data_IF_501778978939
#
_entry.id   IF_501778978939
#
_cell.length_a   1.000
_cell.length_b   1.000
_cell.length_c   1.000
_cell.angle_alpha   90.00
_cell.angle_beta   90.00
_cell.angle_gamma   90.00
#
_symmetry.space_group_name_H-M   'P 1'
#
loop_
_entity.id
_entity.type
_entity.pdbx_description
1 polymer ?
#
# COMPACT_ATOMS: atom_id res chain seq x y z
N UNK A 1 2.22 8.89 -22.87
CA UNK A 1 3.32 9.16 -22.78
C UNK A 1 3.45 10.75 -23.07
N UNK A 2 3.28 11.22 -24.61
CA UNK A 2 3.46 12.10 -25.10
C UNK A 2 2.75 13.69 -24.30
N UNK A 3 1.73 13.00 -23.51
CA UNK A 3 1.13 14.05 -22.45
C UNK A 3 1.78 14.69 -21.30
N UNK A 4 3.11 13.39 -20.63
CA UNK A 4 4.07 13.97 -20.04
C UNK A 4 5.05 14.61 -20.06
N UNK A 5 5.29 14.63 -21.41
CA UNK A 5 6.31 15.54 -22.05
C UNK A 5 6.08 16.82 -22.43
N UNK A 6 4.56 16.77 -22.81
CA UNK A 6 4.49 17.74 -23.22
C UNK A 6 3.77 18.91 -21.93
N UNK A 7 3.57 18.18 -20.96
CA UNK A 7 3.33 19.03 -19.66
C UNK A 7 4.26 19.49 -19.03
N UNK A 8 5.56 18.68 -18.69
CA UNK A 8 6.81 19.17 -18.69
C UNK A 8 7.11 20.54 -19.22
N UNK A 9 6.84 20.28 -20.33
CA UNK A 9 8.19 22.08 -21.15
C UNK A 9 6.68 22.32 -21.05
N UNK A 10 5.38 22.88 -20.39
CA UNK A 10 4.58 23.95 -20.41
C UNK A 10 5.15 24.27 -19.18
N UNK A 11 5.42 23.38 -18.02
CA UNK A 11 6.11 23.79 -16.82
C UNK A 11 7.43 24.80 -16.71
N UNK A 12 7.87 23.75 -17.53
CA UNK A 12 9.59 24.31 -17.41
C UNK A 12 10.50 24.16 -18.31
N UNK A 13 9.55 24.50 -19.70
CA UNK A 13 10.21 25.11 -20.64
C UNK A 13 11.13 23.36 -21.33
N UNK A 14 12.06 23.76 -22.39
CA UNK A 14 13.12 22.46 -22.89
C UNK A 14 14.14 22.98 -22.53
N UNK A 15 15.65 21.62 -22.65
CA UNK A 15 16.34 21.73 -22.74
C UNK A 15 16.96 20.77 -21.37
N UNK A 16 16.54 20.34 -20.12
CA UNK A 16 17.00 19.45 -19.87
C UNK A 16 17.38 17.80 -20.51
N UNK A 17 18.17 16.85 -19.61
CA UNK A 17 18.15 15.61 -19.81
C UNK A 17 17.34 15.04 -18.80
N UNK A 18 16.66 14.51 -19.52
CA UNK A 18 15.47 13.91 -18.73
C UNK A 18 15.35 12.60 -18.44
N UNK A 19 15.32 11.93 -17.18
CA UNK A 19 14.92 10.66 -16.76
C UNK A 19 13.59 10.20 -17.04
N UNK A 20 12.95 9.13 -17.12
CA UNK A 20 11.67 8.53 -16.81
C UNK A 20 11.90 7.38 -16.12
N UNK A 21 10.91 7.55 -14.77
CA UNK A 21 10.85 6.27 -13.91
C UNK A 21 9.00 6.08 -13.62
N UNK A 22 8.64 4.85 -13.50
CA UNK A 22 7.55 4.65 -13.25
C UNK A 22 7.14 4.07 -12.13
N UNK A 23 6.57 4.10 -10.87
CA UNK A 23 6.15 3.66 -9.77
C UNK A 23 5.06 2.96 -9.57
N UNK A 24 4.69 1.78 -9.46
CA UNK A 24 3.41 0.90 -9.41
C UNK A 24 2.90 1.01 -8.28
N UNK A 25 1.42 0.85 -7.83
CA UNK A 25 0.44 1.01 -7.11
C UNK A 25 0.86 -0.52 -6.77
N UNK A 26 0.28 -0.86 -5.49
CA UNK A 26 0.14 -2.45 -4.39
C UNK A 26 -1.52 -2.77 -4.46
N UNK A 27 -0.94 -4.00 -4.08
CA UNK A 27 -2.50 -4.85 -3.61
C UNK A 27 -1.74 -5.17 -2.93
N UNK A 28 -2.68 -5.41 -1.58
CA UNK A 28 -2.45 -6.77 -0.63
C UNK A 28 -3.36 -7.59 -0.47
N UNK A 29 -3.31 -9.04 -0.95
CA UNK A 29 -4.63 -9.96 -1.37
C UNK A 29 -4.49 -10.49 0.47
N UNK A 30 -3.25 -10.71 1.29
CA UNK A 30 -3.38 -11.86 2.50
C UNK A 30 -2.15 -10.89 3.26
N UNK A 31 -2.54 -10.32 4.59
CA UNK A 31 -1.73 -9.97 5.48
C UNK A 31 -2.38 -8.36 5.64
N UNK A 32 -3.09 -8.03 5.12
CA UNK A 32 -4.02 -6.66 5.76
C UNK A 32 -3.97 -6.56 7.13
N UNK A 33 -3.14 -5.29 7.71
CA UNK A 33 -3.46 -4.42 9.10
C UNK A 33 -2.54 -5.42 9.80
N UNK A 34 -1.80 -6.21 9.35
CA UNK A 34 -0.69 -6.96 10.40
C UNK A 34 0.47 -6.53 10.54
N UNK A 35 1.00 -5.58 9.06
CA UNK A 35 2.83 -5.05 9.01
C UNK A 35 3.22 -4.28 10.05
N UNK A 36 2.08 -3.07 10.89
CA UNK A 36 2.63 -2.53 11.79
C UNK A 36 2.68 -3.45 13.15
N UNK A 37 2.45 -4.42 13.04
CA UNK A 37 2.56 -5.23 14.19
C UNK A 37 3.80 -6.61 14.06
N UNK A 38 4.90 -6.35 12.60
CA UNK A 38 5.69 -7.54 11.81
C UNK A 38 4.72 -8.52 12.03
N UNK A 39 3.72 -8.51 11.53
CA UNK A 39 3.10 -9.90 10.71
C UNK A 39 3.33 -10.46 8.93
N UNK A 40 3.02 -11.41 9.15
CA UNK A 40 3.21 -11.94 7.46
C UNK A 40 2.41 -11.03 6.47
N UNK A 41 2.71 -10.69 5.31
CA UNK A 41 2.19 -10.42 4.27
C UNK A 41 2.38 -10.60 3.03
N UNK A 42 1.90 -10.45 2.13
CA UNK A 42 1.58 -10.42 0.81
C UNK A 42 1.27 -9.32 -0.08
N UNK A 43 1.71 -9.63 -1.19
CA UNK A 43 1.67 -8.51 -2.15
C UNK A 43 1.31 -8.21 -3.62
N UNK A 44 1.16 -7.59 -4.68
CA UNK A 44 1.89 -7.50 -5.53
C UNK A 44 1.58 -5.96 -5.93
N UNK A 45 2.61 -5.54 -6.95
CA UNK A 45 2.71 -4.22 -7.57
C UNK A 45 1.34 -4.37 -8.89
N UNK A 46 1.46 -3.52 -9.45
CA UNK A 46 0.68 -3.74 -10.78
C UNK A 46 0.31 -2.35 -11.78
N UNK A 47 0.40 -2.70 -13.25
CA UNK A 47 0.60 -2.03 -13.87
C UNK A 47 0.37 -0.76 -14.21
N UNK A 48 -0.44 -0.05 -13.14
CA UNK A 48 -0.92 1.38 -12.80
C UNK A 48 -0.02 1.72 -11.61
N UNK A 49 0.10 3.06 -11.98
CA UNK A 49 0.94 4.06 -10.72
C UNK A 49 1.25 5.03 -11.14
N UNK A 50 2.39 5.54 -11.01
CA UNK A 50 2.88 7.07 -11.24
C UNK A 50 4.06 7.28 -11.37
N UNK A 51 3.78 7.89 -13.05
CA UNK A 51 4.76 7.82 -14.20
C UNK A 51 5.68 9.31 -13.28
N UNK A 52 6.95 9.57 -13.47
CA UNK A 52 7.62 10.50 -13.02
C UNK A 52 8.75 10.81 -14.74
N UNK A 53 8.68 12.11 -14.93
CA UNK A 53 9.18 12.56 -15.77
C UNK A 53 10.37 14.07 -14.92
N UNK A 54 11.63 13.66 -15.07
CA UNK A 54 12.60 14.50 -14.20
C UNK A 54 13.61 14.80 -14.94
N UNK A 55 14.42 15.78 -14.25
CA UNK A 55 16.01 16.63 -14.78
C UNK A 55 16.71 16.97 -13.28
N UNK A 56 17.99 16.65 -13.31
CA UNK A 56 18.58 17.24 -11.97
C UNK A 56 18.49 18.54 -11.89
N UNK A 57 18.72 19.64 -11.18
CA UNK A 57 19.14 20.53 -10.56
C UNK A 57 20.45 20.66 -9.83
N UNK A 58 21.52 21.26 -10.48
CA UNK A 58 22.81 21.62 -9.74
C UNK A 58 22.66 22.77 -8.62
N UNK A 59 21.42 23.19 -8.47
CA UNK A 59 21.56 24.39 -7.25
C UNK A 59 20.51 23.64 -6.24
N UNK A 60 20.49 22.33 -5.97
CA UNK A 60 19.58 22.00 -4.98
C UNK A 60 18.19 21.64 -4.84
N UNK A 61 17.59 22.79 -6.09
CA UNK A 61 15.95 23.70 -6.01
C UNK A 61 15.33 22.21 -6.24
N UNK A 62 14.49 21.51 -5.76
CA UNK A 62 13.13 20.95 -6.23
C UNK A 62 12.27 21.92 -6.54
N UNK A 63 11.60 21.46 -7.97
CA UNK A 63 10.51 22.15 -8.49
C UNK A 63 9.95 20.98 -8.92
N UNK A 64 8.50 20.51 -8.43
CA UNK A 64 7.76 19.30 -8.41
C UNK A 64 6.67 19.60 -8.79
N UNK A 65 6.08 19.69 -10.34
CA UNK A 65 4.17 19.43 -10.45
C UNK A 65 3.24 18.18 -10.39
N UNK A 66 2.22 18.39 -10.65
CA UNK A 66 1.57 16.70 -10.23
C UNK A 66 0.65 17.22 -11.61
N UNK A 67 0.28 16.65 -11.99
CA UNK A 67 -1.31 16.51 -13.40
C UNK A 67 -2.49 16.10 -12.50
N UNK A 68 -2.63 15.66 -11.00
CA UNK A 68 -2.93 15.11 -10.24
C UNK A 68 -4.29 16.49 -9.09
N UNK A 69 -2.69 17.28 -8.96
CA UNK A 69 -2.72 18.00 -7.56
C UNK A 69 -2.53 19.45 -8.19
N UNK A 70 -3.20 20.32 -7.69
CA UNK A 70 -2.69 22.02 -7.97
C UNK A 70 -1.50 22.60 -7.62
N UNK A 71 -0.68 22.79 -8.33
CA UNK A 71 0.53 24.00 -7.14
C UNK A 71 2.01 23.49 -7.78
N UNK A 72 3.02 24.10 -7.71
CA UNK A 72 4.30 23.70 -8.07
C UNK A 72 4.86 23.86 -6.32
N UNK A 73 5.04 22.14 -6.08
CA UNK A 73 5.89 22.07 -4.79
C UNK A 73 7.47 22.59 -5.34
N UNK A 74 7.84 23.38 -4.78
CA UNK A 74 9.37 24.15 -4.37
C UNK A 74 9.90 24.10 -3.25
N UNK A 75 10.72 23.41 -2.83
CA UNK A 75 12.23 23.40 -1.88
C UNK A 75 13.35 23.51 -2.28
N UNK A 76 14.48 23.59 -1.35
CA UNK A 76 15.90 23.25 -1.53
C UNK A 76 16.41 22.07 -0.57
N UNK A 77 17.16 21.23 -1.43
CA UNK A 77 17.66 20.17 -0.40
C UNK A 77 18.53 20.16 0.49
N UNK A 78 19.39 21.84 -0.12
CA UNK A 78 20.58 22.31 0.76
C UNK A 78 19.97 23.36 1.95
N UNK A 79 19.22 23.53 1.55
CA UNK A 79 18.34 24.66 2.93
C UNK A 79 17.18 24.43 2.93
N UNK A 80 17.28 23.14 3.30
CA UNK A 80 16.25 22.11 3.79
C UNK A 80 15.13 22.57 4.90
N UNK A 81 13.94 23.30 4.90
CA UNK A 81 13.68 23.65 5.96
C UNK A 81 12.39 22.33 6.26
N UNK A 82 12.21 21.69 7.78
CA UNK A 82 11.69 20.96 8.21
C UNK A 82 9.83 20.61 8.55
N UNK A 83 9.30 21.68 8.19
CA UNK A 83 8.22 22.35 8.34
C UNK A 83 6.84 21.41 7.29
N UNK A 84 6.21 21.00 7.75
CA UNK A 84 5.11 20.25 7.11
C UNK A 84 3.94 21.41 6.48
N UNK A 85 3.46 21.45 4.83
CA UNK A 85 2.69 22.23 4.78
C UNK A 85 1.54 21.89 4.81
N UNK A 86 0.83 20.49 4.98
CA UNK A 86 0.04 19.86 5.05
C UNK A 86 -0.98 19.51 3.61
N UNK A 87 0.09 19.25 2.39
CA UNK A 87 -0.04 19.13 1.20
C UNK A 87 0.72 17.78 0.61
N UNK A 88 0.61 17.58 -0.69
CA UNK A 88 1.07 16.70 -1.57
C UNK A 88 2.59 16.69 -1.01
N UNK A 89 3.19 17.80 -1.15
CA UNK A 89 4.73 17.94 -0.99
C UNK A 89 5.40 17.69 0.00
N UNK A 90 4.32 17.49 1.19
CA UNK A 90 5.08 16.73 2.47
C UNK A 90 5.78 15.47 2.42
N UNK A 91 5.21 14.52 0.96
CA UNK A 91 5.93 13.49 0.97
C UNK A 91 7.11 13.72 0.13
N UNK A 92 7.56 14.49 -0.78
CA UNK A 92 8.68 14.90 -0.98
C UNK A 92 10.15 15.33 -0.20
N UNK A 93 9.53 16.71 0.81
CA UNK A 93 9.99 16.81 2.15
C UNK A 93 10.48 16.11 2.91
N UNK A 94 9.71 15.26 2.88
CA UNK A 94 9.42 13.60 3.83
C UNK A 94 11.00 13.02 3.20
N UNK A 95 10.95 12.53 2.27
CA UNK A 95 11.96 11.61 1.46
C UNK A 95 13.23 12.66 1.56
N UNK A 96 13.52 13.52 1.28
CA UNK A 96 14.69 14.39 1.29
C UNK A 96 15.14 14.79 2.66
N UNK A 97 14.24 14.94 4.09
CA UNK A 97 14.57 14.35 5.35
C UNK A 97 15.20 13.37 5.92
N UNK A 98 14.32 12.41 5.25
CA UNK A 98 14.83 10.71 5.58
C UNK A 98 16.58 10.62 4.81
N UNK A 99 16.86 10.86 3.28
CA UNK A 99 17.74 10.80 3.10
C UNK A 99 18.73 11.84 4.10
N UNK A 100 18.78 12.81 4.08
CA UNK A 100 19.62 13.93 4.73
C UNK A 100 20.30 13.41 6.37
N UNK A 101 19.59 12.11 6.96
CA UNK A 101 20.03 11.26 8.13
C UNK A 101 20.90 11.18 7.62
N UNK A 102 21.57 10.28 6.47
CA UNK A 102 22.55 9.80 6.00
C UNK A 102 23.53 10.29 4.89
N UNK A 103 23.00 11.24 4.43
CA UNK A 103 23.72 11.33 3.27
C UNK A 103 23.39 13.10 2.91
N UNK A 104 24.49 14.08 2.33
CA UNK A 104 24.54 15.24 1.88
C UNK A 104 24.39 15.23 0.67
N UNK A 105 23.00 15.89 0.58
CA UNK A 105 21.95 15.97 -0.77
C UNK A 105 23.03 17.24 -1.25
N UNK A 106 23.38 17.40 -2.73
CA UNK A 106 23.90 18.58 -2.99
C UNK A 106 22.62 18.69 -4.72
N UNK A 107 21.92 18.03 -5.20
CA UNK A 107 21.66 18.05 -6.34
C UNK A 107 19.98 17.76 -6.06
N UNK A 108 19.07 19.06 -6.20
CA UNK A 108 17.26 18.71 -6.39
C UNK A 108 16.82 17.93 -8.06
N UNK A 109 15.60 18.37 -8.15
CA UNK A 109 15.08 18.07 -9.09
C UNK A 109 14.31 18.42 -9.56
N UNK A 110 13.66 18.62 -10.74
CA UNK A 110 12.64 19.25 -11.19
C UNK A 110 12.22 18.50 -12.29
N UNK A 111 10.71 18.22 -12.05
CA UNK A 111 9.79 17.29 -12.75
C UNK A 111 8.38 17.26 -12.89
N UNK A 112 7.89 16.47 -13.13
CA UNK A 112 6.19 16.67 -12.77
C UNK A 112 5.44 14.55 -13.05
N UNK A 113 5.16 14.68 -12.12
CA UNK A 113 4.35 13.33 -11.98
C UNK A 113 2.63 13.45 -12.03
N UNK A 114 2.00 11.96 -12.83
CA UNK A 114 0.93 11.71 -13.23
C UNK A 114 0.79 10.24 -12.60
N UNK A 115 -0.35 10.18 -11.82
CA UNK A 115 -0.86 8.89 -11.25
C UNK A 115 -2.20 8.52 -12.65
N UNK A 116 -2.03 7.26 -12.15
CA UNK A 116 -2.74 6.78 -13.47
C UNK A 116 -4.25 6.06 -12.90
N UNK A 117 -4.41 6.23 -11.95
CA UNK A 117 -5.88 6.37 -11.22
C UNK A 117 -6.24 7.08 -10.42
N UNK A 118 -7.74 7.32 -10.04
CA UNK A 118 -8.19 7.48 -8.52
C UNK A 118 -7.14 7.47 -7.43
N UNK A 119 -6.77 8.55 -6.12
CA UNK A 119 -6.63 7.95 -5.19
C UNK A 119 -7.65 7.78 -4.63
N UNK A 120 -6.56 6.65 -3.54
CA UNK A 120 -7.75 5.98 -2.42
C UNK A 120 -7.25 4.52 -2.62
N UNK A 121 -6.60 3.87 -1.67
CA UNK A 121 -6.92 2.13 -1.18
C UNK A 121 -5.15 1.95 -1.75
N UNK A 122 -4.69 2.08 -2.80
CA UNK A 122 -3.56 2.07 -3.55
C UNK A 122 -2.49 2.08 -3.24
N UNK A 123 -2.08 2.59 -1.99
CA UNK A 123 -0.55 3.17 -1.59
C UNK A 123 0.07 4.33 -2.80
N UNK A 124 -0.65 5.18 -3.37
CA UNK A 124 -0.27 6.39 -3.98
C UNK A 124 0.96 6.75 -3.25
N UNK A 125 0.76 7.12 -1.97
CA UNK A 125 1.88 7.63 -1.48
C UNK A 125 3.01 6.89 -1.17
N UNK A 126 3.44 5.88 -0.69
CA UNK A 126 4.26 4.78 -0.89
C UNK A 126 4.92 4.82 -2.48
N UNK A 127 3.88 4.86 -3.44
CA UNK A 127 4.51 4.64 -4.93
C UNK A 127 4.99 6.04 -5.40
N UNK A 128 4.68 7.37 -4.65
CA UNK A 128 5.30 8.53 -4.84
C UNK A 128 6.18 8.91 -4.10
N UNK A 129 6.70 8.16 -2.86
CA UNK A 129 8.00 8.04 -1.90
C UNK A 129 8.84 7.14 -2.81
N UNK A 130 8.82 5.86 -2.67
CA UNK A 130 9.55 5.35 -3.70
C UNK A 130 10.64 5.78 -4.85
N UNK A 131 9.40 6.50 -5.58
CA UNK A 131 9.73 6.69 -7.13
C UNK A 131 10.59 8.27 -7.06
N UNK A 132 9.99 9.19 -5.76
CA UNK A 132 10.75 10.41 -5.30
C UNK A 132 12.36 9.97 -4.67
N UNK A 133 12.61 9.16 -4.00
CA UNK A 133 13.99 8.46 -3.18
C UNK A 133 14.45 8.35 -4.32
N UNK A 134 14.64 7.52 -5.24
CA UNK A 134 14.89 6.55 -6.66
C UNK A 134 15.42 7.88 -7.20
N UNK A 135 14.28 8.51 -7.57
CA UNK A 135 14.86 10.29 -8.11
C UNK A 135 15.87 10.71 -7.97
N UNK A 136 15.90 10.95 -6.29
CA UNK A 136 16.89 11.79 -5.61
C UNK A 136 17.95 11.00 -5.55
N UNK A 137 18.01 10.25 -5.39
CA UNK A 137 19.39 8.88 -5.83
C UNK A 137 19.91 8.49 -6.83
N UNK A 138 19.23 8.98 -7.84
CA UNK A 138 19.74 9.14 -9.17
C UNK A 138 20.66 10.36 -9.55
N UNK A 139 19.81 11.61 -9.13
CA UNK A 139 20.21 12.67 -9.49
C UNK A 139 21.66 13.16 -8.20
N UNK A 140 21.54 12.44 -6.97
CA UNK A 140 22.72 12.91 -6.42
C UNK A 140 23.78 11.66 -6.04
N UNK A 141 23.54 10.62 -6.98
CA UNK A 141 23.93 9.06 -7.35
C UNK A 141 24.96 8.65 -6.06
N UNK A 142 23.61 8.53 -4.97
CA UNK A 142 23.99 7.73 -3.45
C UNK A 142 23.81 6.22 -3.73
N UNK A 143 23.65 5.47 -5.05
CA UNK A 143 24.05 3.85 -5.16
C UNK A 143 22.78 3.16 -4.49
N UNK A 144 21.87 3.56 -3.83
CA UNK A 144 20.99 3.14 -2.96
C UNK A 144 20.17 1.26 -3.72
N UNK A 145 20.09 0.45 -2.61
CA UNK A 145 19.57 -0.77 -2.88
C UNK A 145 18.28 -0.85 -2.66
N UNK A 146 17.68 -1.28 -2.96
CA UNK A 146 16.50 -1.90 -2.96
C UNK A 146 15.77 -1.62 -1.15
N UNK A 147 16.76 -2.48 -0.06
CA UNK A 147 15.89 -2.26 0.88
C UNK A 147 16.29 -0.89 1.29
N UNK A 148 17.45 -0.07 1.37
CA UNK A 148 17.64 1.63 1.52
C UNK A 148 16.43 2.18 0.60
N UNK A 149 15.75 2.22 -0.39
CA UNK A 149 14.85 2.48 -0.60
C UNK A 149 13.34 2.32 -0.43
N UNK A 150 13.15 1.13 0.26
CA UNK A 150 12.36 1.09 1.33
C UNK A 150 12.50 1.65 2.53
N UNK A 151 13.62 1.47 3.15
CA UNK A 151 13.67 2.35 4.55
C UNK A 151 13.85 3.59 4.51
N UNK A 152 14.36 4.31 3.70
CA UNK A 152 13.87 6.07 3.72
C UNK A 152 12.70 6.46 3.48
N UNK A 153 11.77 5.65 2.12
CA UNK A 153 10.45 5.88 2.18
C UNK A 153 9.39 5.15 3.04
N UNK A 154 9.84 4.54 4.21
CA UNK A 154 9.22 4.28 5.30
C UNK A 154 9.31 5.07 6.52
N UNK A 155 10.71 5.52 6.75
CA UNK A 155 11.00 6.93 7.70
C UNK A 155 10.52 7.95 7.02
N UNK A 156 10.46 8.04 5.96
CA UNK A 156 9.70 9.30 5.08
C UNK A 156 8.06 9.58 5.84
N UNK A 157 7.47 8.76 5.54
CA UNK A 157 6.33 8.32 5.65
C UNK A 157 5.78 8.05 7.24
N UNK A 158 6.25 7.65 8.23
CA UNK A 158 6.20 7.14 9.56
C UNK A 158 6.45 8.45 10.42
N UNK A 159 8.01 9.05 10.25
CA UNK A 159 8.49 9.98 10.96
C UNK A 159 8.23 11.24 10.57
N UNK A 160 7.92 11.93 9.29
CA UNK A 160 7.89 13.42 8.75
C UNK A 160 6.42 13.43 8.75
N UNK A 161 5.65 12.06 7.70
CA UNK A 161 4.59 12.72 7.27
C UNK A 161 3.72 12.17 8.48
N UNK A 162 3.78 11.31 9.50
CA UNK A 162 3.51 10.95 10.57
C UNK A 162 1.96 9.54 10.62
N UNK A 163 2.08 8.74 9.70
CA UNK A 163 1.72 7.79 9.22
C UNK A 163 2.14 6.48 9.90
N UNK A 164 1.36 5.71 11.24
CA UNK A 164 2.14 4.48 11.60
C UNK A 164 2.08 3.22 11.14
N UNK A 165 1.98 3.04 9.73
CA UNK A 165 2.35 1.71 8.72
C UNK A 165 3.13 1.00 9.25
N UNK A 166 3.24 0.03 8.53
CA UNK A 166 4.31 -1.01 8.56
C UNK A 166 5.27 -0.77 7.23
N UNK A 167 5.48 -2.07 6.52
CA UNK A 167 6.60 -1.76 5.31
C UNK A 167 5.91 -2.18 4.18
N UNK A 168 4.96 -3.33 4.49
CA UNK A 168 4.59 -3.90 3.19
C UNK A 168 3.87 -2.80 1.78
N UNK A 169 3.83 -1.65 2.33
CA UNK A 169 3.65 -0.53 1.08
C UNK A 169 4.23 -0.48 0.03
N UNK A 170 6.01 -0.24 0.55
CA UNK A 170 6.72 0.46 -0.12
C UNK A 170 7.51 -0.94 -0.47
N UNK A 171 7.47 -2.09 0.20
CA UNK A 171 8.05 -3.23 0.03
C UNK A 171 7.67 -3.82 -1.17
N UNK A 172 6.19 -3.83 -1.44
CA UNK A 172 5.46 -4.02 -3.02
C UNK A 172 5.88 -3.05 -3.63
N UNK A 173 5.77 -2.01 -3.56
CA UNK A 173 6.33 -1.16 -4.72
C UNK A 173 7.89 -1.17 -5.64
N UNK A 174 8.65 -1.45 -4.38
CA UNK A 174 10.18 -1.80 -5.06
C UNK A 174 10.65 -3.27 -5.11
N UNK A 175 9.95 -4.10 -4.52
CA UNK A 175 10.34 -5.59 -4.73
C UNK A 175 9.62 -6.79 -5.32
N UNK A 176 8.28 -6.25 -5.67
CA UNK A 176 8.03 -7.31 -6.79
C UNK A 176 8.18 -7.62 -8.23
N UNK A 177 7.68 -8.19 -8.59
CA UNK A 177 7.84 -9.20 -9.56
C UNK A 177 6.84 -9.27 -10.44
N UNK A 178 6.92 -9.30 -11.62
CA UNK A 178 6.02 -9.78 -12.71
C UNK A 178 5.40 -11.18 -12.56
N UNK A 179 4.12 -11.48 -12.38
CA UNK A 179 3.77 -12.50 -12.14
C UNK A 179 3.72 -13.26 -11.32
N UNK A 180 4.48 -12.93 -9.70
CA UNK A 180 4.76 -13.68 -8.74
C UNK A 180 4.33 -12.67 -7.66
N UNK A 181 3.81 -13.45 -6.57
CA UNK A 181 3.21 -12.91 -5.10
C UNK A 181 4.22 -13.00 -4.75
N UNK A 182 4.65 -11.57 -4.02
CA UNK A 182 5.48 -11.33 -2.99
C UNK A 182 5.20 -11.77 -1.46
N UNK A 183 5.82 -12.70 -0.87
CA UNK A 183 5.85 -12.87 0.45
C UNK A 183 6.91 -12.46 1.34
N UNK A 184 6.23 -11.76 2.43
CA UNK A 184 7.16 -10.76 3.40
C UNK A 184 7.21 -11.13 4.39
N UNK A 185 8.03 -11.53 5.44
CA UNK A 185 8.03 -11.16 7.11
C UNK A 185 8.45 -10.14 7.45
N UNK A 186 7.31 -9.22 7.95
CA UNK A 186 7.66 -7.33 8.18
C UNK A 186 8.61 -7.45 9.39
N UNK A 187 8.73 -8.25 10.31
CA UNK A 187 9.67 -8.51 11.80
C UNK A 187 11.46 -8.38 10.95
N UNK A 188 11.65 -9.60 9.73
CA UNK A 188 12.92 -10.02 10.16
C UNK A 188 13.21 -9.56 8.56
N UNK A 189 12.50 -8.55 7.15
CA UNK A 189 12.71 -8.23 6.05
C UNK A 189 12.92 -9.05 5.15
N UNK A 190 12.32 -10.60 5.57
CA UNK A 190 12.90 -11.36 4.61
C UNK A 190 11.65 -11.53 3.23
N UNK A 191 12.07 -11.43 2.61
CA UNK A 191 11.03 -11.98 1.32
C UNK A 191 11.43 -12.80 0.26
N UNK A 192 10.31 -13.82 -0.07
CA UNK A 192 9.93 -14.56 -1.14
C UNK A 192 9.26 -13.96 -2.74
N UNK A 193 9.66 -14.35 -3.74
CA UNK A 193 9.40 -13.88 -4.53
C UNK A 193 8.25 -15.34 -5.00
N UNK A 194 7.81 -15.71 -5.43
CA UNK A 194 6.38 -17.07 -5.29
C UNK A 194 5.91 -17.16 -6.33
N UNK A 195 6.26 -17.99 -7.36
CA UNK A 195 5.50 -18.00 -9.03
C UNK A 195 4.40 -18.79 -8.38
N UNK A 196 2.86 -19.13 -9.05
CA UNK A 196 1.83 -19.67 -9.05
C UNK A 196 2.00 -20.95 -9.61
N UNK A 197 1.55 -22.21 -8.90
CA UNK A 197 1.90 -23.68 -9.30
C UNK A 197 3.42 -23.30 -9.41
N UNK A 198 3.62 -24.34 -9.94
CA UNK A 198 5.14 -24.27 -10.71
C UNK A 198 5.88 -23.23 -11.54
N UNK A 199 4.78 -22.28 -12.00
CA UNK A 199 5.16 -20.97 -12.40
C UNK A 199 5.13 -21.98 -14.20
N UNK A 200 5.02 -22.95 -14.61
CA UNK A 200 4.90 -23.29 -16.09
C UNK A 200 3.69 -22.27 -16.40
N UNK A 201 2.49 -21.91 -15.57
CA UNK A 201 1.27 -21.41 -16.28
C UNK A 201 1.36 -19.86 -16.27
N UNK A 202 0.29 -19.28 -17.04
CA UNK A 202 -0.19 -17.65 -16.46
C UNK A 202 -0.75 -17.98 -15.47
N UNK A 203 -0.75 -16.67 -14.59
CA UNK A 203 -1.71 -16.04 -13.47
C UNK A 203 -3.32 -16.38 -14.39
N UNK A 204 -3.62 -17.18 -13.36
CA UNK A 204 -5.14 -17.68 -14.04
C UNK A 204 -6.74 -16.45 -13.46
N UNK A 205 -5.79 -15.57 -13.20
CA UNK A 205 -6.70 -14.11 -12.64
C UNK A 205 -6.40 -12.87 -13.31
N UNK A 206 -7.27 -11.67 -13.08
CA UNK A 206 -7.06 -10.57 -13.59
C UNK A 206 -6.75 -10.05 -12.32
N UNK A 207 -6.22 -8.80 -11.72
CA UNK A 207 -6.81 -7.92 -10.97
C UNK A 207 -7.48 -7.24 -11.05
N UNK A 208 -8.85 -7.14 -10.29
CA UNK A 208 -10.21 -6.16 -10.45
C UNK A 208 -10.08 -5.22 -9.20
N UNK A 209 -9.68 -4.01 -9.64
CA UNK A 209 -9.96 -2.56 -8.62
C UNK A 209 -11.27 -1.98 -8.64
N UNK A 210 -12.07 -2.06 -8.04
CA UNK A 210 -13.45 -1.10 -7.54
C UNK A 210 -13.23 0.12 -6.43
N UNK A 211 -13.24 0.94 -7.51
CA UNK A 211 -13.43 2.31 -6.51
C UNK A 211 -14.71 2.97 -6.08
N UNK A 212 -14.81 3.03 -4.73
CA UNK A 212 -15.94 3.22 -4.27
C UNK A 212 -16.54 5.14 -4.80
N UNK A 213 -15.90 5.55 -5.21
CA UNK A 213 -16.07 6.68 -5.34
C UNK A 213 -16.30 8.22 -4.17
N UNK A 214 -16.33 7.32 -3.44
CA UNK A 214 -15.73 8.25 -2.23
C UNK A 214 -14.78 8.91 -1.81
N UNK A 215 -14.83 10.26 -2.38
CA UNK A 215 -14.28 11.25 -2.18
C UNK A 215 -13.78 12.08 -0.40
N UNK A 216 -14.57 11.71 0.18
CA UNK A 216 -14.52 12.61 1.64
C UNK A 216 -13.09 12.50 2.43
N UNK A 217 -12.58 13.57 2.80
CA UNK A 217 -11.42 13.28 3.43
C UNK A 217 -12.12 12.66 5.06
N UNK A 218 -11.86 12.28 5.30
CA UNK A 218 -12.40 11.66 6.68
C UNK A 218 -11.27 12.02 7.54
N UNK A 219 -11.29 13.14 7.97
CA UNK A 219 -10.26 13.97 8.63
C UNK A 219 -9.74 12.79 10.17
N UNK A 220 -8.79 12.30 10.44
CA UNK A 220 -8.74 11.11 11.25
C UNK A 220 -8.83 10.18 11.10
N UNK A 221 -8.22 9.32 10.08
CA UNK A 221 -8.45 7.84 10.20
C UNK A 221 -8.50 7.35 11.00
N UNK A 222 -9.21 6.28 12.03
CA UNK A 222 -9.22 5.40 12.80
C UNK A 222 -8.08 4.57 13.01
N UNK A 223 -6.97 4.97 11.80
CA UNK A 223 -6.08 3.86 11.32
C UNK A 223 -5.05 4.00 12.71
N UNK A 224 -4.15 4.84 12.82
CA UNK A 224 -3.62 5.25 13.94
C UNK A 224 -4.43 4.58 15.46
N UNK A 225 -5.50 4.97 15.51
CA UNK A 225 -5.95 4.34 16.44
C UNK A 225 -6.00 2.98 16.55
N UNK A 226 -5.98 1.88 15.58
CA UNK A 226 -5.80 0.55 15.82
C UNK A 226 -5.04 0.29 15.78
N UNK A 227 -3.09 1.10 14.73
CA UNK A 227 -1.99 0.46 15.65
C UNK A 227 -1.81 0.93 17.25
N UNK A 228 -2.24 1.61 17.42
CA UNK A 228 -2.18 1.61 18.60
C UNK A 228 -3.15 0.72 19.74
N UNK A 229 -4.30 0.53 19.40
CA UNK A 229 -5.10 -0.59 19.95
C UNK A 229 -4.65 -2.00 19.85
N UNK A 230 -4.03 -2.54 18.96
CA UNK A 230 -2.95 -3.51 18.50
C UNK A 230 -1.65 -3.55 19.53
N UNK A 231 -0.79 -2.19 19.71
CA UNK A 231 0.12 -1.95 20.68
C UNK A 231 -0.28 -2.50 21.92
N UNK A 232 -1.15 -1.77 22.64
CA UNK A 232 -2.08 -1.91 24.05
C UNK A 232 -2.32 -3.75 23.98
N UNK A 233 -2.88 -4.37 22.87
CA UNK A 233 -3.15 -5.59 23.12
C UNK A 233 -1.82 -6.44 23.33
N UNK A 234 -1.06 -6.02 22.75
CA UNK A 234 0.64 -6.55 23.53
C UNK A 234 1.05 -6.60 24.62
N UNK A 235 0.81 -5.35 24.82
CA UNK A 235 1.37 -4.91 25.99
C UNK A 235 0.40 -5.82 27.23
N UNK A 236 -0.76 -5.80 26.76
CA UNK A 236 -1.53 -6.48 28.03
C UNK A 236 -1.44 -7.80 28.27
N UNK A 237 -0.71 -8.50 27.23
CA UNK A 237 -0.38 -10.02 26.93
C UNK A 237 0.39 -9.95 27.66
N UNK A 238 1.55 -9.13 27.61
CA UNK A 238 3.21 -9.45 28.03
C UNK A 238 2.96 -9.50 29.77
N UNK A 239 1.97 -8.61 29.85
CA UNK A 239 1.55 -8.18 31.55
C UNK A 239 1.13 -9.14 32.05
N UNK A 240 -0.06 -10.12 31.31
CA UNK A 240 -0.43 -11.21 31.86
C UNK A 240 0.24 -12.55 32.63
N UNK A 241 1.12 -12.50 31.36
CA UNK A 241 2.26 -13.37 30.97
C UNK A 241 2.97 -13.42 32.22
N UNK A 242 3.25 -12.08 32.44
CA UNK A 242 4.77 -11.60 33.33
C UNK A 242 5.94 -11.81 32.73
N UNK A 243 5.80 -11.36 31.47
CA UNK A 243 7.22 -11.10 30.47
C UNK A 243 7.24 -9.89 30.59
N UNK A 244 8.85 -9.83 30.50
CA UNK A 244 9.28 -7.75 31.06
C UNK A 244 8.67 -7.06 30.02
N UNK A 245 7.64 -5.46 30.63
CA UNK A 245 6.93 -4.95 29.91
C UNK A 245 8.46 -3.57 28.71
N UNK A 246 7.94 -3.48 27.56
CA UNK A 246 8.35 -2.94 27.29
C UNK A 246 8.12 -1.52 27.09
N UNK A 247 8.80 -0.34 26.31
CA UNK A 247 8.06 1.24 25.99
C UNK A 247 6.66 0.46 24.86
N UNK A 248 5.37 1.35 25.01
CA UNK A 248 4.15 0.80 24.37
C UNK A 248 4.80 0.78 22.96
N UNK A 249 5.45 2.11 22.58
CA UNK A 249 5.79 2.10 21.14
C UNK A 249 6.20 1.03 20.53
N UNK A 250 7.12 0.39 21.44
CA UNK A 250 8.31 -0.77 20.89
C UNK A 250 7.09 -1.95 21.12
N UNK A 251 6.09 -2.79 21.84
CA UNK A 251 5.59 -3.81 21.85
C UNK A 251 4.82 -4.23 20.49
N UNK A 252 4.90 -5.35 20.18
CA UNK A 252 4.59 -5.56 18.93
C UNK A 252 3.37 -7.34 19.26
N UNK A 253 2.37 -7.37 18.55
CA UNK A 253 1.88 -9.11 18.38
C UNK A 253 2.76 -10.18 17.99
N UNK A 254 3.36 -9.63 17.64
CA UNK A 254 4.60 -10.51 16.62
C UNK A 254 5.35 -11.34 17.73
N UNK A 255 5.33 -10.35 19.24
CA UNK A 255 6.67 -10.90 20.00
C UNK A 255 6.23 -11.54 21.12
N UNK A 256 4.72 -11.65 21.12
CA UNK A 256 4.02 -12.59 21.81
C UNK A 256 3.25 -13.91 21.30
N UNK A 257 3.54 -15.04 22.32
CA UNK A 257 2.97 -16.33 21.56
C UNK A 257 1.81 -16.38 20.91
N UNK A 258 0.96 -17.11 20.32
CA UNK A 258 -0.50 -16.87 20.33
C UNK A 258 -1.03 -17.94 21.19
N UNK A 259 -0.35 -18.64 21.83
CA UNK A 259 -1.03 -19.61 22.94
C UNK A 259 -1.06 -18.56 24.23
N UNK A 260 -0.92 -17.25 24.34
CA UNK A 260 -0.36 -16.55 25.53
C UNK A 260 -1.79 -15.46 25.00
N UNK A 261 -1.87 -15.46 23.86
CA UNK A 261 -3.21 -14.49 23.56
C UNK A 261 -4.54 -15.81 23.73
N UNK A 262 -4.25 -17.15 23.35
CA UNK A 262 -5.40 -18.14 23.37
C UNK A 262 -5.82 -18.30 25.11
N UNK A 263 -4.80 -18.30 25.56
CA UNK A 263 -4.94 -18.34 27.23
C UNK A 263 -5.49 -17.60 27.89
N UNK A 264 -5.50 -15.77 27.54
CA UNK A 264 -6.21 -15.03 28.07
C UNK A 264 -7.00 -14.03 27.24
N UNK A 265 -7.17 -14.47 26.51
CA UNK A 265 -8.45 -13.99 25.22
C UNK A 265 -9.85 -13.32 25.88
N UNK A 266 -9.86 -14.35 27.00
CA UNK A 266 -11.37 -14.47 27.42
C UNK A 266 -10.72 -13.21 29.02
N UNK A 267 -10.03 -12.99 29.00
CA UNK A 267 -9.32 -11.38 30.37
C UNK A 267 -9.61 -10.58 29.80
N UNK A 268 -8.92 -10.12 28.33
CA UNK A 268 -8.80 -8.66 27.85
C UNK A 268 -9.99 -8.24 27.03
N UNK A 269 -10.02 -6.88 27.50
CA UNK A 269 -11.72 -6.12 27.12
C UNK A 269 -11.28 -6.63 25.66
N UNK A 270 -12.84 -6.90 24.92
CA UNK A 270 -13.05 -7.28 23.88
C UNK A 270 -12.39 -6.16 22.96
N UNK A 271 -12.11 -5.47 22.65
CA UNK A 271 -11.74 -4.91 22.02
C UNK A 271 -10.39 -4.89 21.41
N UNK A 272 -9.79 -4.95 22.28
CA UNK A 272 -8.23 -5.47 22.15
C UNK A 272 -8.00 -7.16 21.68
N UNK A 273 -9.04 -7.81 22.42
CA UNK A 273 -8.95 -9.37 22.30
C UNK A 273 -9.13 -9.24 20.73
N UNK A 274 -9.90 -8.63 20.02
CA UNK A 274 -10.34 -8.43 18.87
C UNK A 274 -8.82 -8.14 17.80
N UNK A 275 -8.83 -7.32 18.10
CA UNK A 275 -7.16 -6.85 17.38
C UNK A 275 -5.70 -8.09 17.07
N UNK A 276 -5.87 -8.63 18.67
CA UNK A 276 -5.01 -9.86 18.64
C UNK A 276 -5.62 -10.67 18.10
N UNK A 277 -6.66 -11.10 18.05
CA UNK A 277 -7.36 -11.92 16.91
C UNK A 277 -7.03 -11.81 15.25
N UNK A 278 -7.07 -10.34 15.06
CA UNK A 278 -6.93 -10.50 13.88
C UNK A 278 -5.81 -10.50 13.33
N UNK A 279 -4.62 -10.35 14.00
CA UNK A 279 -3.05 -10.56 14.19
C UNK A 279 -2.69 -11.96 13.59
N UNK A 280 -3.17 -12.67 15.07
CA UNK A 280 -3.10 -14.13 14.94
C UNK A 280 -3.70 -15.11 13.66
N UNK A 281 -4.63 -14.68 13.55
CA UNK A 281 -5.68 -15.48 12.45
C UNK A 281 -5.40 -14.87 11.35
N UNK A 282 -4.95 -13.57 10.73
CA UNK A 282 -4.07 -13.40 9.77
C UNK A 282 -3.28 -13.58 8.98
N UNK A 283 -2.23 -13.61 10.03
CA UNK A 283 -0.68 -14.51 9.62
C UNK A 283 -0.90 -15.68 9.63
N UNK A 284 -1.92 -16.83 10.07
CA UNK A 284 -2.08 -18.06 9.72
C UNK A 284 -2.83 -18.02 8.22
N UNK A 285 -3.92 -16.89 8.06
CA UNK A 285 -4.60 -17.06 6.28
C UNK A 285 -3.56 -16.76 5.74
N UNK A 286 -2.43 -16.17 6.04
CA UNK A 286 -1.05 -16.02 5.13
C UNK A 286 -0.19 -16.88 4.79
N UNK A 287 0.16 -17.57 6.05
CA UNK A 287 0.78 -19.27 5.77
C UNK A 287 -0.25 -20.26 4.96
N UNK A 288 -1.41 -20.50 5.37
CA UNK A 288 -2.10 -21.29 4.70
C UNK A 288 -2.10 -20.52 2.97
N UNK A 289 -2.55 -19.34 3.05
CA UNK A 289 -2.49 -18.88 1.47
C UNK A 289 -1.30 -19.19 0.63
N UNK A 290 -0.52 -18.83 1.47
CA UNK A 290 0.99 -18.96 0.24
C UNK A 290 0.75 -20.52 -0.24
N UNK A 291 0.46 -21.99 1.31
CA UNK A 291 0.89 -22.69 0.63
C UNK A 291 -0.49 -23.11 -0.50
N UNK A 292 -1.31 -22.85 -0.67
CA UNK A 292 -2.45 -22.40 -1.46
C UNK A 292 -2.21 -22.40 -2.82
N UNK A 293 -1.66 -21.25 -2.77
CA UNK A 293 -0.65 -20.44 -3.95
C UNK A 293 0.52 -21.50 -4.61
N UNK A 294 1.35 -21.72 -4.20
CA UNK A 294 2.22 -23.20 -4.11
C UNK A 294 1.77 -24.65 -5.15
N UNK A 295 0.48 -24.37 -4.18
CA UNK A 295 -0.30 -25.66 -4.82
C UNK A 295 -0.92 -25.05 -6.25
N UNK A 296 -1.28 -24.35 -6.70
CA UNK A 296 -1.75 -23.83 -7.81
C UNK A 296 -3.23 -23.33 -7.56
N UNK A 297 -3.87 -23.58 -6.39
CA UNK A 297 -5.44 -23.72 -6.37
C UNK A 297 -5.71 -21.97 -5.75
N UNK A 298 -6.03 -21.64 -6.90
CA UNK A 298 -6.38 -20.15 -6.50
C UNK A 298 -8.06 -20.37 -5.92
N UNK A 299 -8.74 -20.67 -6.28
CA UNK A 299 -9.54 -21.17 -5.59
C UNK A 299 -9.99 -21.34 -3.54
N UNK A 300 -8.82 -21.66 -3.49
CA UNK A 300 -8.38 -21.70 -2.18
C UNK A 300 -7.91 -20.69 -1.22
N UNK A 301 -6.93 -20.16 -2.49
CA UNK A 301 -6.56 -19.16 -1.98
C UNK A 301 -7.47 -17.64 -2.26
N UNK A 302 -8.14 -17.66 -3.03
CA UNK A 302 -9.21 -16.44 -2.72
C UNK A 302 -10.15 -16.70 -1.92
N UNK A 303 -10.40 -18.06 -1.73
CA UNK A 303 -11.53 -17.87 0.00
C UNK A 303 -10.72 -17.18 1.02
N UNK A 304 -9.51 -17.59 1.26
CA UNK A 304 -8.46 -17.05 2.22
C UNK A 304 -8.75 -15.44 2.17
N UNK A 305 -8.82 -14.70 1.12
CA UNK A 305 -8.83 -13.44 0.75
C UNK A 305 -10.22 -12.94 1.45
N UNK A 306 -11.21 -13.65 1.10
CA UNK A 306 -12.58 -13.09 1.46
C UNK A 306 -12.96 -13.61 3.06
N UNK A 307 -12.11 -14.71 3.88
CA UNK A 307 -12.12 -14.86 4.84
C UNK A 307 -11.33 -13.47 6.15
N UNK A 308 -9.78 -12.90 4.82
CA UNK A 308 -9.14 -12.24 5.53
C UNK A 308 -10.12 -10.82 5.70
N UNK A 309 -10.77 -10.44 4.53
CA UNK A 309 -12.20 -9.40 4.58
C UNK A 309 -12.80 -9.45 5.85
N UNK A 310 -13.25 -10.73 6.36
CA UNK A 310 -13.75 -10.54 7.41
C UNK A 310 -13.80 -10.27 8.76
N UNK A 311 -12.52 -10.97 8.63
CA UNK A 311 -11.88 -10.75 9.59
C UNK A 311 -11.36 -8.70 10.04
N UNK A 312 -11.50 -8.35 9.24
CA UNK A 312 -10.76 -6.65 8.72
C UNK A 312 -12.39 -6.58 9.34
N UNK A 313 -12.86 -6.58 8.97
CA UNK A 313 -15.08 -6.53 9.34
C UNK A 313 -14.94 -6.48 11.23
N UNK A 314 -15.25 -7.56 10.96
CA UNK A 314 -15.35 -7.65 12.73
C UNK A 314 -14.44 -7.62 13.65
N UNK A 315 -12.61 -8.14 13.52
CA UNK A 315 -12.08 -8.03 14.20
C UNK A 315 -11.16 -6.72 14.62
N UNK A 316 -10.67 -6.45 12.91
CA UNK A 316 -9.86 -5.00 13.30
C UNK A 316 -11.07 -3.97 13.22
N UNK A 317 -11.74 -3.77 12.52
CA UNK A 317 -13.31 -3.17 12.48
C UNK A 317 -13.05 -1.54 11.35
N UNK A 318 -12.54 -1.76 10.41
CA UNK A 318 -12.37 -1.17 9.54
C UNK A 318 -13.64 -1.66 8.45
N UNK A 319 -13.99 -0.85 7.10
CA UNK A 319 -14.79 -1.01 6.33
C UNK A 319 -15.90 0.45 6.01
N UNK A 320 -15.82 0.99 5.45
CA UNK A 320 -17.07 1.98 5.09
C UNK A 320 -18.18 1.03 4.67
N UNK A 321 -19.70 1.78 4.50
CA UNK A 321 -21.08 0.82 4.03
C UNK A 321 -20.62 0.80 2.46
N UNK A 322 -20.22 1.43 1.78
CA UNK A 322 -20.02 1.60 0.64
C UNK A 322 -19.27 0.42 0.25
N UNK A 323 -17.69 0.40 0.84
CA UNK A 323 -16.66 -0.89 0.65
C UNK A 323 -17.20 -2.26 1.04
N UNK A 324 -18.39 -2.10 2.23
CA UNK A 324 -18.78 -3.66 2.68
C UNK A 324 -19.84 -4.07 1.49
N UNK A 325 -20.44 -2.79 1.13
CA UNK A 325 -21.75 -3.33 -0.13
C UNK A 325 -21.17 -3.75 -1.52
N UNK A 326 -19.80 -2.94 -1.45
CA UNK A 326 -19.01 -3.72 -2.81
C UNK A 326 -18.31 -5.15 -2.54
N UNK A 327 -17.74 -5.48 -1.69
CA UNK A 327 -17.63 -6.71 -1.06
C UNK A 327 -18.70 -7.71 -0.99
N UNK A 328 -19.95 -7.31 -0.41
CA UNK A 328 -20.70 -8.34 -0.31
C UNK A 328 -21.15 -8.60 -1.77
N UNK A 329 -21.39 -7.97 -2.85
CA UNK A 329 -21.40 -7.94 -4.34
C UNK A 329 -20.22 -9.06 -4.71
N UNK A 330 -19.22 -8.75 -4.45
CA UNK A 330 -18.17 -9.35 -5.11
C UNK A 330 -17.74 -10.80 -4.62
N UNK A 331 -18.59 -11.46 -3.16
CA UNK A 331 -18.61 -12.52 -2.64
C UNK A 331 -19.54 -13.67 -3.53
N UNK A 332 -20.49 -13.22 -3.76
CA UNK A 332 -21.67 -13.79 -4.80
C UNK A 332 -21.59 -13.20 -5.99
N UNK A 333 -20.69 -12.72 -6.71
CA UNK A 333 -20.46 -12.68 -8.20
C UNK A 333 -19.24 -13.55 -8.82
N UNK A 334 -20.57 -14.50 -9.99
CA UNK A 334 -19.12 -16.01 -10.21
C UNK A 334 -18.11 -15.26 -11.24
N UNK A 335 -17.19 -15.59 -11.10
CA UNK A 335 -15.74 -14.88 -11.60
C UNK A 335 -14.86 -14.51 -10.98
N UNK A 336 -15.43 -14.41 -9.70
CA UNK A 336 -14.41 -13.63 -8.26
C UNK A 336 -13.81 -14.61 -7.32
N UNK A 337 -12.53 -15.14 -7.40
CA UNK A 337 -12.26 -16.08 -6.74
C UNK A 337 -11.91 -15.40 -5.10
N UNK A 338 -11.44 -14.22 -5.02
CA UNK A 338 -11.15 -13.90 -3.54
C UNK A 338 -11.33 -12.15 -3.75
N UNK A 339 -11.93 -11.49 -2.71
CA UNK A 339 -11.79 -10.03 -3.30
C UNK A 339 -12.27 -9.34 -1.20
N UNK A 340 -11.33 -8.30 -1.24
CA UNK A 340 -11.27 -7.27 -0.19
C UNK A 340 -11.30 -6.00 -0.37
N UNK A 341 -11.39 -5.16 1.50
CA UNK A 341 -11.02 -3.79 1.01
C UNK A 341 -9.21 -3.66 0.78
N UNK A 342 -9.22 -2.66 0.19
CA UNK A 342 -7.72 -1.96 0.10
C UNK A 342 -7.09 -1.11 0.63
N UNK A 343 -5.89 -1.07 1.47
CA UNK A 343 -5.30 0.22 2.09
C UNK A 343 -5.87 -0.07 2.74
N UNK A 344 -6.13 1.42 3.95
CA UNK A 344 -6.69 1.52 5.72
C UNK A 344 -8.07 0.66 5.77
N UNK A 345 -8.48 0.39 4.29
CA UNK A 345 -9.95 -0.22 4.70
C UNK A 345 -11.21 0.92 5.00
N UNK A 346 -10.93 2.05 5.05
CA UNK A 346 -12.17 3.18 5.40
C UNK A 346 -12.55 3.60 4.56
N UNK A 347 -11.71 3.96 3.10
CA UNK A 347 -12.46 4.97 1.94
C UNK A 347 -11.57 4.25 0.50
N UNK A 348 -11.93 4.10 -0.40
CA UNK A 348 -10.99 4.27 -1.94
C UNK A 348 -11.81 2.96 -2.07
N UNK A 349 -11.12 2.05 -2.11
CA UNK A 349 -11.08 0.65 -3.42
C UNK A 349 -11.31 -0.52 -2.43
N UNK A 350 -12.34 -1.49 -3.02
CA UNK A 350 -11.75 -3.20 -2.95
C UNK A 350 -11.13 -3.44 -4.34
N UNK A 351 -10.33 -5.06 -3.73
CA UNK A 351 -9.57 -5.41 -4.79
C UNK A 351 -10.32 -6.82 -4.70
N UNK A 352 -10.38 -7.62 -6.04
CA UNK A 352 -10.83 -8.57 -6.55
C UNK A 352 -9.49 -9.78 -7.54
N UNK A 353 -9.27 -10.66 -7.16
CA UNK A 353 -8.85 -11.85 -8.26
C UNK A 353 -9.88 -12.46 -9.20
N UNK A 354 -10.04 -11.63 -10.52
CA UNK A 354 -11.31 -12.15 -11.29
C UNK A 354 -10.96 -12.71 -12.08
N UNK A 355 -11.68 -13.99 -12.86
CA UNK A 355 -11.88 -14.51 -14.16
C UNK A 355 -11.43 -13.72 -15.15
N UNK A 356 -10.35 -13.44 -16.03
CA UNK A 356 -9.91 -12.73 -17.44
C UNK A 356 -11.30 -13.04 -18.11
N UNK A 357 -11.98 -14.31 -18.32
CA UNK A 357 -13.41 -14.31 -19.10
C UNK A 357 -13.99 -14.02 -18.72
N UNK A 358 -14.36 -13.44 -17.41
CA UNK A 358 -15.78 -12.84 -16.97
C UNK A 358 -15.85 -11.65 -16.68
N UNK A 359 -14.43 -10.92 -16.88
CA UNK A 359 -14.14 -10.00 -16.08
C UNK A 359 -15.44 -8.86 -16.79
N UNK A 360 -16.18 -8.84 -17.90
CA UNK A 360 -17.11 -7.49 -18.42
C UNK A 360 -18.35 -7.86 -18.01
N UNK A 361 -18.85 -8.84 -17.69
CA UNK A 361 -20.01 -9.28 -16.85
C UNK A 361 -19.48 -9.03 -15.42
N UNK A 362 -19.10 -9.34 -15.07
CA UNK A 362 -18.71 -8.75 -13.49
C UNK A 362 -18.80 -7.40 -13.11
N UNK A 363 -17.70 -6.23 -14.12
CA UNK A 363 -17.82 -4.53 -13.74
C UNK A 363 -19.34 -4.65 -14.10
N UNK A 364 -19.86 -5.09 -15.04
CA UNK A 364 -21.64 -4.40 -15.29
C UNK A 364 -22.17 -5.35 -14.47
N UNK A 365 -22.24 -6.16 -13.50
CA UNK A 365 -22.98 -6.61 -12.40
C UNK A 365 -22.58 -5.86 -11.40
N UNK A 366 -22.06 -5.68 -10.92
CA UNK A 366 -20.90 -4.96 -9.49
C UNK A 366 -21.04 -3.63 -9.67
N UNK A 367 -21.17 -2.72 -11.00
CA UNK A 367 -21.53 -2.02 -11.12
C UNK A 367 -23.13 -1.28 -11.16
N UNK A 368 -24.00 -2.09 -11.71
CA UNK A 368 -25.35 -2.14 -11.42
C UNK A 368 -26.11 -2.40 -10.03
N UNK A 369 -25.15 -3.33 -9.20
CA UNK A 369 -25.70 -3.71 -7.62
C UNK A 369 -25.27 -2.54 -7.53
N UNK A 370 -24.08 -1.66 -7.24
CA UNK A 370 -23.42 -0.70 -6.23
C UNK A 370 -24.44 0.61 -6.42
N UNK A 371 -24.76 1.04 -8.02
CA UNK A 371 -25.10 1.70 -8.21
C UNK A 371 -26.51 2.16 -8.38
N UNK A 372 -27.62 0.67 -8.26
CA UNK A 372 -28.53 1.47 -7.16
C UNK A 372 -28.76 1.48 -5.95
N UNK A 373 -27.95 1.34 -5.10
CA UNK A 373 -27.66 1.49 -3.59
C UNK A 373 -27.19 2.90 -3.67
N UNK A 374 -25.96 3.23 -4.66
CA UNK A 374 -25.33 4.60 -4.60
C UNK A 374 -25.43 5.40 -5.73
N UNK A 375 -26.55 6.02 -5.88
CA UNK A 375 -26.69 6.69 -7.67
C UNK A 375 -25.84 8.13 -7.17
N UNK A 376 -25.31 8.60 -6.71
CA UNK A 376 -24.73 9.26 -6.45
C UNK A 376 -23.35 9.43 -6.51
N UNK A 377 -22.99 8.41 -6.86
CA UNK A 377 -21.61 7.95 -7.28
C UNK A 377 -21.21 7.40 -8.37
N UNK A 378 -22.46 7.50 -9.49
CA UNK A 378 -22.13 7.46 -10.66
C UNK A 378 -21.52 7.97 -11.82
N UNK A 379 -20.87 9.10 -11.24
CA UNK A 379 -19.84 9.53 -12.15
C UNK A 379 -18.20 9.83 -11.57
N UNK A 380 -18.03 8.91 -10.39
CA UNK A 380 -17.11 8.48 -9.61
C UNK A 380 -16.42 6.89 -9.13
N UNK A 381 -17.56 6.28 -9.16
CA UNK A 381 -17.54 4.82 -9.57
C UNK A 381 -16.55 4.19 -10.24
N UNK A 382 -15.62 3.56 -10.15
CA UNK A 382 -14.76 3.05 -11.76
C UNK A 382 -14.34 1.96 -11.43
N UNK A 383 -13.74 0.84 -11.88
CA UNK A 383 -13.52 -0.53 -12.19
C UNK A 383 -13.03 -0.80 -13.34
N UNK A 384 -11.53 -0.65 -12.44
CA UNK A 384 -10.33 -1.47 -13.84
C UNK A 384 -9.92 -2.86 -13.61
N UNK A 385 -9.38 -3.52 -14.77
CA UNK A 385 -8.69 -4.81 -14.48
C UNK A 385 -7.04 -4.29 -15.27
N UNK A 386 -5.94 -5.21 -14.39
CA UNK A 386 -4.85 -4.95 -14.01
C UNK A 386 -4.21 -6.35 -14.42
N UNK A 387 -2.71 -6.08 -14.38
CA UNK A 387 -1.65 -6.97 -14.44
C UNK A 387 -1.28 -6.88 -13.29
N UNK A 388 -0.38 -8.21 -12.42
CA UNK A 388 0.93 -7.81 -11.36
C UNK A 388 1.93 -7.61 -12.51
N UNK A 389 3.26 -6.65 -11.89
CA UNK A 389 4.29 -6.07 -12.75
C UNK A 389 5.46 -6.06 -11.72
N UNK A 390 6.24 -5.68 -12.36
CA UNK A 390 7.49 -5.38 -11.79
C UNK A 390 7.51 -3.70 -10.50
N UNK A 391 8.37 -4.30 -10.08
CA UNK A 391 8.47 -3.00 -8.83
C UNK A 391 8.76 -1.72 -10.09
N UNK A 392 9.01 -0.67 -8.98
CA UNK A 392 9.64 0.71 -9.43
C UNK A 392 10.90 0.62 -10.02
N UNK A 393 10.80 0.91 -11.19
CA UNK A 393 12.50 1.02 -12.36
C UNK A 393 12.23 2.01 -12.85
N UNK A 394 13.45 2.89 -13.53
CA UNK A 394 13.51 3.76 -14.51
C UNK A 394 13.02 2.63 -16.27
N UNK A 395 12.35 3.66 -16.73
CA UNK A 395 11.98 3.04 -18.22
C UNK A 395 12.87 3.87 -19.46
#
# INVERSE_FOLDING_TARGET
>A
MEDLFQAYRTFFGKGDALYQLFSPYRICPLGAHVDHQHGLVTGFAFDNGIEFLFSATETGKVEMASLSFEGLMTFNVQRFNEEKQNNWGDYLRGAVWALQQDFQLKRGVRGIVKGSMPIGGLSSSAALLCGFVMAIDKVNQLGLDKRQIIKYASIAERQYVGLNNGILDQACVVLCEADKLLYLDTATEEYQLLPFGDGSQPLPFELGIFFSGVTRKLTGTDYNLRVSECKTAAWMLEAYENIPLRELQETRLRDVDEQVFLKYEDRMPERFARRARHFYTECDRVTDGVKAWKEGDIEKFGKYIFESCESSMNNYECGSPELIDIYETMRRTDGIYGGRFSGAGFKGACIALVDPKKKDGIKQFVTNEYLKKYPQYKDSFEVYFCHPCHGVDFL
#
